data_IF_964577977181
#
_entry.id   IF_964577977181
#
_cell.length_a   1.000
_cell.length_b   1.000
_cell.length_c   1.000
_cell.angle_alpha   90.00
_cell.angle_beta   90.00
_cell.angle_gamma   90.00
#
_symmetry.space_group_name_H-M   'P 1'
#
loop_
_entity.id
_entity.type
_entity.pdbx_description
1 polymer ?
#
# COMPACT_ATOMS: atom_id res chain seq x y z
N UNK A 1 -54.41 6.50 -52.66
CA UNK A 1 -52.98 7.22 -52.55
C UNK A 1 -53.31 8.67 -51.93
N UNK A 2 -52.77 9.16 -50.82
CA UNK A 2 -53.43 10.57 -50.00
C UNK A 2 -51.46 11.41 -50.45
N UNK A 3 -51.74 12.10 -51.72
CA UNK A 3 -50.89 12.68 -52.23
C UNK A 3 -49.85 13.76 -51.08
N UNK A 4 -50.18 14.25 -50.24
CA UNK A 4 -49.82 15.10 -49.69
C UNK A 4 -49.10 14.44 -48.13
N UNK A 5 -49.61 13.75 -48.12
CA UNK A 5 -48.92 12.83 -46.74
C UNK A 5 -48.70 11.38 -47.10
N UNK A 6 -47.08 10.74 -47.31
CA UNK A 6 -47.11 9.88 -47.53
C UNK A 6 -46.24 8.83 -46.29
N UNK A 7 -47.06 8.52 -45.45
CA UNK A 7 -46.81 7.42 -44.04
C UNK A 7 -46.48 6.51 -44.41
N UNK A 8 -46.27 5.44 -45.31
CA UNK A 8 -45.55 4.64 -45.61
C UNK A 8 -43.99 5.14 -45.39
N UNK A 9 -43.15 6.18 -45.87
CA UNK A 9 -42.29 6.53 -46.55
C UNK A 9 -41.75 7.18 -44.94
N UNK A 10 -42.95 7.89 -44.17
CA UNK A 10 -42.59 8.23 -42.99
C UNK A 10 -41.90 7.65 -42.00
N UNK A 11 -42.92 6.02 -41.89
CA UNK A 11 -42.74 4.88 -41.29
C UNK A 11 -41.25 4.27 -41.82
N UNK A 12 -40.91 4.29 -42.40
CA UNK A 12 -39.69 3.85 -43.34
C UNK A 12 -38.42 4.72 -42.77
N UNK A 13 -38.54 5.95 -43.09
CA UNK A 13 -37.65 7.10 -42.34
C UNK A 13 -37.73 6.46 -40.94
N UNK A 14 -38.97 6.81 -40.39
CA UNK A 14 -38.41 6.75 -38.55
C UNK A 14 -37.83 5.07 -38.23
N UNK A 15 -38.11 4.06 -39.05
CA UNK A 15 -37.54 2.90 -38.41
C UNK A 15 -36.08 3.00 -38.98
N UNK A 16 -35.70 3.72 -40.27
CA UNK A 16 -34.46 3.66 -40.80
C UNK A 16 -33.34 4.56 -39.85
N UNK A 17 -34.02 5.83 -39.05
CA UNK A 17 -33.50 6.35 -37.68
C UNK A 17 -33.31 5.95 -37.02
N UNK A 18 -34.18 4.74 -36.74
CA UNK A 18 -33.83 3.82 -35.30
C UNK A 18 -32.89 3.12 -35.10
N UNK A 19 -32.50 2.39 -36.11
CA UNK A 19 -31.71 1.22 -36.71
C UNK A 19 -30.36 2.10 -36.67
N UNK A 20 -30.41 3.11 -37.50
CA UNK A 20 -28.88 3.92 -37.56
C UNK A 20 -28.60 4.20 -35.88
N UNK A 21 -29.20 5.01 -35.31
CA UNK A 21 -29.14 4.92 -33.40
C UNK A 21 -28.86 3.71 -33.18
N UNK A 22 -29.66 2.42 -33.18
CA UNK A 22 -29.18 1.43 -32.29
C UNK A 22 -27.63 1.46 -32.86
N UNK A 23 -27.33 1.26 -34.26
CA UNK A 23 -26.28 0.93 -34.71
C UNK A 23 -24.85 1.76 -34.63
N UNK A 24 -25.04 3.01 -34.03
CA UNK A 24 -24.05 3.62 -33.79
C UNK A 24 -24.00 3.10 -32.08
N UNK A 25 -24.75 2.79 -30.95
CA UNK A 25 -24.83 2.75 -30.02
C UNK A 25 -23.76 1.25 -29.87
N UNK A 26 -24.46 0.32 -31.14
CA UNK A 26 -23.01 -0.87 -30.85
C UNK A 26 -22.13 -0.60 -31.56
N UNK A 27 -22.06 0.21 -32.36
CA UNK A 27 -20.71 0.47 -32.53
C UNK A 27 -19.67 1.11 -31.30
N UNK A 28 -20.43 1.87 -30.61
CA UNK A 28 -19.95 2.84 -29.47
C UNK A 28 -19.43 1.83 -28.38
N UNK A 29 -20.19 0.89 -28.08
CA UNK A 29 -19.97 -0.30 -26.84
C UNK A 29 -18.57 -1.45 -27.47
N UNK A 30 -19.06 -1.65 -28.83
CA UNK A 30 -17.62 -2.56 -29.12
C UNK A 30 -16.70 -1.90 -29.21
N UNK A 31 -16.38 -0.85 -29.67
CA UNK A 31 -15.34 0.14 -29.99
C UNK A 31 -14.71 0.48 -28.82
N UNK A 32 -15.64 1.08 -27.32
CA UNK A 32 -14.94 1.38 -25.88
C UNK A 32 -15.31 -0.20 -25.19
N UNK A 33 -15.30 -1.89 -25.94
CA UNK A 33 -15.47 -2.36 -24.51
C UNK A 33 -16.20 -2.92 -23.55
N UNK A 34 -16.93 -1.67 -23.29
CA UNK A 34 -17.96 -1.73 -22.86
C UNK A 34 -19.39 -1.51 -22.76
N UNK A 35 -20.43 -2.23 -22.13
CA UNK A 35 -21.59 -2.15 -22.29
C UNK A 35 -22.52 -0.90 -21.85
N UNK A 36 -21.49 -0.64 -20.45
CA UNK A 36 -22.61 1.05 -19.79
C UNK A 36 -21.47 1.71 -19.80
N UNK A 37 -21.72 2.63 -21.41
CA UNK A 37 -20.67 4.00 -21.40
C UNK A 37 -21.44 5.51 -20.91
N UNK A 38 -22.79 5.06 -20.74
CA UNK A 38 -23.58 6.91 -20.56
C UNK A 38 -24.53 6.26 -19.18
N UNK A 39 -24.70 7.18 -18.43
CA UNK A 39 -25.91 7.05 -17.84
C UNK A 39 -27.50 6.77 -18.05
N UNK A 40 -27.24 7.35 -19.47
CA UNK A 40 -28.81 6.48 -20.04
C UNK A 40 -28.79 5.63 -20.56
N UNK A 41 -27.81 4.87 -20.54
CA UNK A 41 -28.09 3.52 -20.75
C UNK A 41 -28.21 2.47 -19.20
N UNK A 42 -27.51 2.99 -18.31
CA UNK A 42 -27.80 2.22 -17.25
C UNK A 42 -27.29 2.75 -15.86
N UNK A 43 -28.59 3.66 -15.37
CA UNK A 43 -28.02 4.91 -14.10
C UNK A 43 -27.58 3.81 -13.12
N UNK A 44 -28.62 2.78 -12.48
CA UNK A 44 -28.05 2.43 -11.52
C UNK A 44 -26.54 1.29 -11.87
N UNK A 45 -26.48 0.58 -12.40
CA UNK A 45 -25.29 0.00 -13.13
C UNK A 45 -24.04 0.82 -13.07
N UNK A 46 -24.38 1.92 -13.58
CA UNK A 46 -23.19 3.25 -13.82
C UNK A 46 -22.52 3.71 -12.30
N UNK A 47 -23.49 3.56 -11.48
CA UNK A 47 -23.24 4.17 -10.27
C UNK A 47 -22.77 3.38 -9.04
N UNK A 48 -23.05 1.73 -9.29
CA UNK A 48 -22.42 0.57 -8.65
C UNK A 48 -20.83 0.13 -9.16
N UNK A 49 -20.59 0.68 -11.07
CA UNK A 49 -19.13 0.09 -11.23
C UNK A 49 -18.64 1.44 -10.41
N UNK A 50 -18.58 2.74 -10.70
CA UNK A 50 -18.17 3.82 -10.43
C UNK A 50 -17.56 3.44 -8.86
N UNK A 51 -18.14 3.24 -8.18
CA UNK A 51 -18.22 2.64 -6.57
C UNK A 51 -16.96 1.62 -6.73
N UNK A 52 -17.34 0.81 -7.16
CA UNK A 52 -16.55 -0.92 -6.95
C UNK A 52 -15.00 -0.10 -7.76
N UNK A 53 -14.80 0.54 -8.92
CA UNK A 53 -13.93 1.35 -9.32
C UNK A 53 -13.00 1.94 -8.84
N UNK A 54 -14.05 2.98 -7.55
CA UNK A 54 -13.09 3.79 -6.68
C UNK A 54 -12.50 2.90 -5.81
N UNK A 55 -12.99 1.71 -5.23
CA UNK A 55 -12.69 0.58 -4.58
C UNK A 55 -11.28 0.16 -5.02
N UNK A 56 -11.45 -0.52 -6.12
CA UNK A 56 -10.04 -1.09 -7.05
C UNK A 56 -8.98 0.05 -6.50
N UNK A 57 -9.34 1.07 -7.20
CA UNK A 57 -8.54 2.02 -7.14
C UNK A 57 -8.06 2.26 -5.28
N UNK A 58 -8.37 2.25 -4.41
CA UNK A 58 -8.15 2.56 -3.72
C UNK A 58 -7.41 1.22 -2.89
N UNK A 59 -7.54 0.24 -3.18
CA UNK A 59 -6.65 -1.18 -2.69
C UNK A 59 -5.82 -1.39 -3.48
N UNK A 60 -5.50 -0.62 -4.70
CA UNK A 60 -3.70 -0.67 -5.62
C UNK A 60 -3.81 0.45 -4.64
N UNK A 61 -3.89 1.48 -3.92
CA UNK A 61 -2.99 2.34 -3.29
C UNK A 61 -3.14 1.66 -1.71
N UNK A 62 -3.24 1.41 -0.76
CA UNK A 62 -3.41 0.22 -0.03
C UNK A 62 -2.48 -0.69 0.22
N UNK A 63 -2.54 -1.61 -1.12
CA UNK A 63 -1.46 -2.32 -1.44
C UNK A 63 0.49 -1.74 -1.47
N UNK A 64 0.05 -0.38 -2.53
CA UNK A 64 1.55 0.30 -2.31
C UNK A 64 1.79 0.71 -0.63
N UNK A 65 0.94 1.38 -0.01
CA UNK A 65 0.95 1.73 1.22
C UNK A 65 1.61 0.56 2.26
N UNK A 66 0.63 -0.79 1.68
CA UNK A 66 1.71 -1.73 2.97
C UNK A 66 2.89 -2.10 2.35
N UNK A 67 3.69 -2.13 0.99
CA UNK A 67 4.36 -2.43 0.55
C UNK A 67 5.36 -1.50 1.18
N UNK A 68 5.19 0.07 0.85
CA UNK A 68 5.84 0.94 1.62
C UNK A 68 6.20 1.05 3.00
N UNK A 69 5.67 0.37 3.91
CA UNK A 69 5.80 -0.07 5.16
C UNK A 69 6.70 -1.11 5.27
N UNK A 70 6.87 -2.36 5.00
CA UNK A 70 7.29 -3.54 4.88
C UNK A 70 9.11 -2.81 4.49
N UNK A 71 9.30 -1.72 3.27
CA UNK A 71 10.23 -1.55 2.97
C UNK A 71 10.94 -0.83 4.01
N UNK A 72 10.15 0.25 5.07
CA UNK A 72 10.27 0.89 6.15
C UNK A 72 10.93 -0.10 7.04
N UNK A 73 10.14 -0.94 7.44
CA UNK A 73 10.56 -2.06 8.86
C UNK A 73 11.26 -2.71 8.18
N UNK A 74 11.99 -3.12 6.85
CA UNK A 74 13.24 -3.48 6.83
C UNK A 74 14.43 -3.29 7.03
N UNK A 75 14.31 -1.32 6.71
CA UNK A 75 15.56 -0.74 6.54
C UNK A 75 15.51 -0.86 8.40
N UNK A 76 15.02 -0.71 9.20
CA UNK A 76 14.80 -0.78 10.53
C UNK A 76 15.52 -1.64 11.31
N UNK A 77 14.77 -3.01 10.26
CA UNK A 77 15.29 -4.13 11.04
C UNK A 77 16.91 -4.02 10.40
N UNK A 78 17.14 -3.86 9.32
CA UNK A 78 18.58 -3.87 9.00
C UNK A 78 19.51 -3.26 9.72
N UNK A 79 19.29 -2.00 10.90
CA UNK A 79 20.14 -1.12 11.17
C UNK A 79 19.97 -1.63 12.59
N UNK A 80 18.74 -2.19 12.93
CA UNK A 80 18.76 -3.06 14.29
C UNK A 80 19.78 -4.33 14.53
N UNK A 81 19.98 -5.16 13.58
CA UNK A 81 20.83 -6.26 13.37
C UNK A 81 22.26 -5.67 13.52
N UNK A 82 22.44 -4.69 12.87
CA UNK A 82 23.84 -4.28 13.17
C UNK A 82 24.54 -3.55 14.83
N UNK A 83 23.22 -3.03 14.91
CA UNK A 83 23.31 -3.07 16.44
C UNK A 83 23.64 -4.43 17.25
N UNK A 84 22.47 -5.00 16.82
CA UNK A 84 22.99 -6.38 18.05
C UNK A 84 24.21 -6.83 17.47
N UNK A 85 24.95 -6.90 16.53
CA UNK A 85 26.19 -7.31 16.54
C UNK A 85 27.60 -6.29 17.38
N UNK A 86 27.26 -4.55 17.17
CA UNK A 86 27.95 -4.10 18.10
C UNK A 86 27.79 -4.56 19.29
N UNK A 87 26.47 -4.73 19.70
CA UNK A 87 26.27 -4.96 21.45
C UNK A 87 26.72 -6.23 22.12
N UNK A 88 27.11 -7.61 20.81
CA UNK A 88 27.56 -8.64 20.88
C UNK A 88 29.57 -8.04 21.56
N UNK A 89 29.72 -7.71 20.46
CA UNK A 89 31.56 -7.24 20.40
C UNK A 89 31.90 -6.50 21.84
N UNK A 90 30.81 -5.35 22.02
CA UNK A 90 30.73 -4.83 23.42
C UNK A 90 30.59 -5.87 24.48
N UNK A 91 29.71 -6.55 24.42
CA UNK A 91 29.81 -7.97 25.70
C UNK A 91 31.04 -8.82 25.89
N UNK A 92 31.35 -9.13 24.29
CA UNK A 92 32.87 -9.78 24.14
C UNK A 92 34.04 -8.80 25.30
N UNK A 93 34.11 -7.32 24.79
CA UNK A 93 35.15 -6.35 25.31
C UNK A 93 34.78 -6.26 27.01
N UNK A 94 33.68 -6.36 26.91
CA UNK A 94 33.41 -6.46 29.08
C UNK A 94 33.40 -7.43 29.75
N UNK A 95 33.49 -8.86 28.68
CA UNK A 95 34.35 -10.18 29.72
C UNK A 95 35.77 -10.10 29.57
N UNK A 96 36.12 -9.39 28.57
CA UNK A 96 37.83 -9.28 28.67
C UNK A 96 38.16 -8.88 29.67
N UNK A 97 37.16 -7.21 29.63
CA UNK A 97 37.73 -6.33 30.78
C UNK A 97 37.43 -6.73 32.04
N UNK A 98 36.57 -7.52 32.60
CA UNK A 98 35.85 -8.29 33.70
C UNK A 98 37.58 -9.38 34.63
N UNK A 99 38.46 -9.25 33.90
CA UNK A 99 39.23 -10.37 33.79
C UNK A 99 40.65 -9.89 34.86
N UNK A 100 40.95 -10.42 35.92
CA UNK A 100 41.99 -9.83 36.80
C UNK A 100 43.62 -9.88 36.00
N UNK A 101 43.45 -10.75 35.19
CA UNK A 101 44.92 -10.92 34.40
C UNK A 101 45.07 -9.32 33.38
N UNK A 102 44.20 -8.23 33.18
CA UNK A 102 44.45 -6.93 32.65
C UNK A 102 44.78 -6.10 34.04
N UNK A 103 45.84 -5.35 33.35
CA UNK A 103 46.38 -4.00 34.09
C UNK A 103 44.84 -3.20 34.06
N UNK A 104 45.32 -1.87 34.46
CA UNK A 104 43.72 -0.74 34.70
C UNK A 104 44.18 -0.17 32.93
N UNK A 105 45.76 0.17 32.79
CA UNK A 105 45.79 0.45 31.40
C UNK A 105 45.19 -0.20 30.43
N UNK A 106 45.80 -1.40 30.11
CA UNK A 106 45.26 -2.48 29.37
C UNK A 106 43.48 -2.25 29.30
N UNK A 107 42.91 -2.42 30.80
CA UNK A 107 41.22 -1.88 30.48
C UNK A 107 41.02 -0.60 29.96
N UNK A 108 41.82 0.66 29.97
CA UNK A 108 41.55 1.93 29.36
C UNK A 108 41.68 1.52 27.89
N UNK A 109 42.22 0.89 27.17
CA UNK A 109 42.39 0.65 25.88
C UNK A 109 41.29 -0.12 25.48
N UNK A 110 40.67 -1.09 26.32
CA UNK A 110 39.09 -1.69 25.91
C UNK A 110 38.25 -0.83 26.05
N UNK A 111 38.00 0.21 27.06
CA UNK A 111 37.20 1.19 26.95
C UNK A 111 37.10 1.82 25.93
N UNK A 112 38.46 2.29 25.51
CA UNK A 112 37.82 3.23 24.58
C UNK A 112 37.21 2.97 23.08
N UNK A 113 37.43 1.53 22.81
CA UNK A 113 36.87 0.51 21.75
C UNK A 113 35.70 0.59 22.39
N UNK A 114 35.08 0.20 23.21
CA UNK A 114 33.87 0.05 23.91
C UNK A 114 32.98 1.21 23.89
N UNK A 115 33.52 2.56 24.20
CA UNK A 115 32.94 3.95 23.86
C UNK A 115 33.07 4.46 22.89
N UNK A 116 33.89 3.96 21.82
CA UNK A 116 33.45 3.90 20.60
C UNK A 116 32.30 3.06 19.74
N UNK A 117 32.18 2.30 20.09
CA UNK A 117 31.08 1.03 19.76
C UNK A 117 29.80 2.05 20.24
N UNK A 118 29.77 2.73 21.48
CA UNK A 118 28.73 3.13 21.76
C UNK A 118 27.83 4.11 21.13
N UNK A 119 29.03 5.49 20.79
CA UNK A 119 28.91 6.44 19.63
C UNK A 119 28.25 5.91 18.33
N UNK A 120 28.87 4.49 18.15
CA UNK A 120 28.41 4.37 16.87
C UNK A 120 27.06 3.39 16.69
N UNK A 121 26.85 3.14 18.09
CA UNK A 121 25.32 2.88 18.14
C UNK A 121 24.07 3.74 18.09
N UNK A 122 24.49 5.18 18.66
CA UNK A 122 24.00 6.18 18.77
C UNK A 122 23.81 6.87 17.57
N UNK A 123 25.49 6.44 16.86
CA UNK A 123 25.09 7.19 15.42
C UNK A 123 23.78 6.26 14.74
N UNK A 124 24.02 4.97 14.55
CA UNK A 124 23.07 4.42 13.88
C UNK A 124 21.50 4.52 14.07
N UNK A 125 21.29 4.77 15.54
CA UNK A 125 20.32 5.52 15.85
C UNK A 125 19.46 6.30 15.65
N UNK A 126 20.22 7.46 15.05
CA UNK A 126 20.42 8.96 14.41
C UNK A 126 20.19 8.83 12.96
N UNK A 127 21.47 8.29 12.26
CA UNK A 127 21.41 8.08 11.08
C UNK A 127 20.40 6.99 10.48
N UNK A 128 19.90 6.16 10.76
CA UNK A 128 18.82 5.69 10.09
C UNK A 128 17.18 6.47 10.08
N UNK A 129 17.03 6.39 8.61
CA UNK A 129 15.76 7.45 8.34
C UNK A 129 15.35 7.10 6.68
N UNK A 130 14.07 6.96 6.55
CA UNK A 130 13.18 6.38 5.67
C UNK A 130 12.28 7.90 5.27
N UNK A 131 12.78 8.38 4.10
CA UNK A 131 11.66 9.65 3.91
C UNK A 131 12.11 11.10 4.43
N UNK A 132 13.23 10.94 5.33
CA UNK A 132 13.59 11.87 6.11
C UNK A 132 12.68 12.07 7.80
N UNK A 133 12.25 10.70 8.05
CA UNK A 133 11.56 10.39 9.26
C UNK A 133 12.73 9.43 9.98
N UNK A 134 12.94 9.95 11.16
CA UNK A 134 14.12 8.74 11.84
C UNK A 134 13.02 7.76 12.63
N UNK A 135 13.93 6.76 12.56
CA UNK A 135 12.95 5.23 12.46
C UNK A 135 13.17 4.71 13.98
N UNK A 136 14.64 5.12 14.91
CA UNK A 136 14.84 4.14 15.68
C UNK A 136 15.30 5.53 16.70
N UNK A 137 15.31 6.42 16.58
CA UNK A 137 15.86 8.14 17.35
C UNK A 137 14.90 7.94 19.00
N UNK A 138 13.66 8.01 18.07
CA UNK A 138 12.30 8.25 19.33
C UNK A 138 12.05 9.84 19.93
N UNK A 139 12.70 10.51 19.04
CA UNK A 139 12.40 11.51 18.63
C UNK A 139 11.01 12.11 18.45
N UNK A 140 10.47 13.66 18.42
CA UNK A 140 9.06 14.04 18.03
C UNK A 140 9.12 13.91 16.15
N UNK A 141 10.25 13.14 15.73
CA UNK A 141 9.74 13.78 13.98
C UNK A 141 10.16 12.28 14.36
N UNK A 142 10.09 10.65 15.16
CA UNK A 142 10.36 9.77 14.57
C UNK A 142 9.22 9.04 14.40
N UNK A 143 9.28 8.10 13.78
CA UNK A 143 8.31 7.14 13.33
C UNK A 143 7.57 6.36 14.38
N UNK A 144 6.55 6.76 14.69
CA UNK A 144 5.82 5.58 16.04
C UNK A 144 5.82 6.27 17.37
N UNK A 145 6.80 7.42 17.52
CA UNK A 145 7.00 7.99 19.05
C UNK A 145 6.36 8.66 19.77
N UNK A 146 6.40 9.91 18.90
CA UNK A 146 6.05 11.07 19.59
C UNK A 146 4.62 11.12 19.41
N UNK A 147 3.56 10.52 18.46
CA UNK A 147 2.13 11.34 18.63
C UNK A 147 1.12 9.63 18.81
N UNK A 148 2.01 8.66 19.26
CA UNK A 148 1.35 7.28 19.06
C UNK A 148 2.23 6.57 18.09
N UNK A 149 1.53 5.07 17.70
CA UNK A 149 2.16 4.50 17.06
C UNK A 149 1.79 4.84 15.59
N UNK A 150 2.82 4.84 14.68
CA UNK A 150 2.05 5.28 13.18
C UNK A 150 1.13 4.24 12.70
N UNK A 151 0.28 5.02 11.76
CA UNK A 151 -0.58 4.36 11.33
C UNK A 151 -0.49 4.28 9.75
N UNK A 152 -0.24 2.85 9.75
CA UNK A 152 0.11 2.55 8.11
C UNK A 152 -1.90 2.61 7.22
N UNK A 153 -2.24 3.33 6.26
CA UNK A 153 -3.82 3.17 5.82
C UNK A 153 -3.55 1.76 4.58
N UNK A 154 -4.16 0.43 5.42
CA UNK A 154 -4.25 -0.92 4.17
C UNK A 154 -5.47 -0.85 3.71
N UNK A 155 -6.55 0.14 3.62
CA UNK A 155 -7.78 -0.03 3.20
C UNK A 155 -8.10 0.88 2.10
N UNK A 156 -9.76 0.54 1.76
CA UNK A 156 -9.97 0.99 0.76
C UNK A 156 -11.00 2.78 1.04
N UNK A 157 -11.38 2.22 2.58
CA UNK A 157 -12.17 3.21 2.88
C UNK A 157 -11.92 3.71 4.11
N UNK A 158 -12.28 4.87 4.74
CA UNK A 158 -12.13 5.53 5.92
C UNK A 158 -12.99 4.96 7.34
N UNK A 159 -12.75 3.90 7.62
CA UNK A 159 -13.19 3.05 8.70
C UNK A 159 -12.95 3.17 10.15
N UNK A 160 -12.40 4.61 10.15
CA UNK A 160 -11.70 4.88 11.44
C UNK A 160 -13.03 5.16 12.55
N UNK A 161 -13.91 5.03 12.38
CA UNK A 161 -15.14 5.50 13.58
C UNK A 161 -15.93 4.05 13.72
N UNK A 162 -15.79 2.80 13.74
CA UNK A 162 -16.35 2.01 14.29
C UNK A 162 -15.64 1.59 15.55
N UNK A 163 -17.30 1.41 16.28
CA UNK A 163 -16.91 0.87 17.61
C UNK A 163 -15.60 -0.38 17.77
N UNK A 164 -15.10 -0.30 18.18
CA UNK A 164 -13.83 -1.32 18.24
C UNK A 164 -12.47 -1.27 17.65
N UNK A 165 -12.28 -0.57 16.55
CA UNK A 165 -10.76 -0.35 15.81
C UNK A 165 -11.15 0.12 14.13
N UNK A 166 -9.59 0.62 14.25
CA UNK A 166 -9.60 0.71 12.80
C UNK A 166 -9.38 -0.06 11.56
N UNK A 167 -10.29 -0.69 11.31
CA UNK A 167 -10.06 -1.90 10.25
C UNK A 167 -9.06 -1.64 9.15
N UNK A 168 -9.15 -0.08 8.85
CA UNK A 168 -8.60 0.32 7.54
C UNK A 168 -7.20 0.52 7.97
N UNK A 169 -6.69 0.46 8.77
CA UNK A 169 -5.21 1.10 9.19
C UNK A 169 -4.32 -0.12 9.97
N UNK A 170 -3.45 -0.45 10.04
CA UNK A 170 -2.65 -1.42 10.92
C UNK A 170 -2.03 0.27 11.95
N UNK A 171 -1.64 0.13 13.06
CA UNK A 171 -0.98 0.21 13.44
C UNK A 171 0.73 0.00 14.03
N UNK A 172 1.42 0.69 13.44
CA UNK A 172 2.85 -0.21 13.62
C UNK A 172 3.76 0.38 14.46
N UNK A 173 3.98 0.36 15.89
CA UNK A 173 5.25 0.52 16.57
C UNK A 173 6.49 0.29 16.56
N UNK A 174 7.62 1.22 16.62
CA UNK A 174 8.95 1.40 16.25
C UNK A 174 9.00 1.90 17.51
N UNK A 175 9.53 0.66 18.82
CA UNK A 175 10.56 1.42 20.13
C UNK A 175 11.83 1.54 19.61
N UNK A 176 12.05 2.80 20.68
CA UNK A 176 13.38 3.70 20.55
C UNK A 176 14.42 2.93 20.59
N UNK A 177 15.52 2.83 19.56
CA UNK A 177 17.15 2.05 20.46
C UNK A 177 18.00 2.93 20.58
N UNK A 178 17.36 4.30 21.17
CA UNK A 178 18.92 5.12 21.31
C UNK A 178 19.60 4.26 22.71
N UNK A 179 20.56 4.94 23.24
CA UNK A 179 21.83 4.73 24.21
C UNK A 179 20.57 4.46 25.47
N UNK A 180 19.69 5.67 25.53
CA UNK A 180 19.38 5.56 26.91
C UNK A 180 18.06 4.99 26.72
N UNK A 181 17.45 4.49 25.58
CA UNK A 181 16.06 3.69 26.02
C UNK A 181 16.20 2.26 26.08
N UNK A 182 18.03 1.83 25.58
CA UNK A 182 18.11 0.54 25.92
C UNK A 182 18.85 0.10 27.17
N UNK A 183 19.21 1.08 28.09
CA UNK A 183 19.84 1.55 29.41
C UNK A 183 21.53 1.23 29.40
N UNK A 184 21.77 2.02 28.08
CA UNK A 184 23.69 2.21 28.08
C UNK A 184 23.41 3.64 27.91
N UNK A 185 24.36 4.18 29.04
CA UNK A 185 24.76 5.91 29.10
C UNK A 185 26.01 5.88 29.24
N UNK A 186 26.23 6.89 27.71
CA UNK A 186 27.43 7.64 27.63
C UNK A 186 28.57 7.85 28.58
N UNK A 187 29.86 7.32 29.15
CA UNK A 187 30.57 8.23 29.84
C UNK A 187 30.70 9.50 29.41
N UNK A 188 30.40 10.87 30.46
CA UNK A 188 30.81 12.26 30.58
C UNK A 188 31.56 12.54 31.54
N UNK A 189 32.18 13.65 31.09
CA UNK A 189 32.85 14.13 32.19
C UNK A 189 32.61 14.56 33.52
N UNK A 190 30.94 14.45 33.40
CA UNK A 190 30.10 14.86 35.28
C UNK A 190 29.01 13.90 35.26
N UNK A 191 29.00 12.09 34.32
CA UNK A 191 28.75 11.12 34.58
C UNK A 191 28.93 9.96 34.58
N UNK A 192 28.70 8.94 34.99
CA UNK A 192 29.20 8.03 35.51
C UNK A 192 28.73 7.24 34.23
N UNK A 193 28.81 7.26 33.31
CA UNK A 193 27.83 6.16 32.42
C UNK A 193 28.74 4.77 32.15
N UNK A 194 28.02 3.83 31.22
CA UNK A 194 28.31 2.75 31.30
C UNK A 194 30.05 2.73 30.58
N UNK A 195 31.05 1.73 31.95
CA UNK A 195 32.46 1.79 31.27
C UNK A 195 32.77 1.01 32.19
N UNK A 196 33.93 0.01 31.07
CA UNK A 196 34.53 -1.00 31.58
C UNK A 196 36.12 -0.52 32.41
N UNK A 197 36.22 0.30 32.75
CA UNK A 197 37.42 0.66 33.16
C UNK A 197 37.93 -0.17 34.60
N UNK A 198 37.39 -0.59 35.17
CA UNK A 198 37.28 -1.62 36.50
C UNK A 198 36.28 -2.51 36.50
N UNK A 199 36.53 -3.98 37.54
CA UNK A 199 36.36 -5.01 37.28
C UNK A 199 34.89 -5.01 37.33
N UNK A 200 34.61 -4.45 38.80
CA UNK A 200 32.84 -4.26 39.05
C UNK A 200 31.88 -3.63 38.09
N UNK A 201 32.71 -2.62 37.04
CA UNK A 201 32.16 -1.43 36.41
C UNK A 201 31.78 -2.72 35.09
N UNK A 202 32.98 -3.65 34.60
CA UNK A 202 32.52 -4.56 33.60
C UNK A 202 31.62 -5.76 33.96
N UNK A 203 31.22 -5.82 35.05
CA UNK A 203 30.19 -6.76 35.55
C UNK A 203 28.52 -6.00 35.44
N UNK A 204 28.68 -4.88 35.86
CA UNK A 204 27.38 -4.22 35.55
C UNK A 204 27.43 -4.01 34.19
N UNK A 205 28.41 -3.57 33.18
CA UNK A 205 27.83 -3.54 31.76
C UNK A 205 28.02 -4.08 31.21
N UNK A 206 28.32 -5.58 31.55
CA UNK A 206 27.67 -6.91 31.04
C UNK A 206 25.88 -6.69 30.86
N UNK A 207 25.94 -7.12 32.63
CA UNK A 207 23.88 -6.99 32.96
C UNK A 207 23.34 -6.06 32.11
N UNK A 208 23.50 -4.94 31.85
CA UNK A 208 23.03 -3.82 31.32
C UNK A 208 23.57 -4.12 29.50
N UNK A 209 24.47 -4.45 28.91
CA UNK A 209 24.52 -4.98 27.57
C UNK A 209 23.47 -6.24 27.35
N UNK A 210 23.05 -7.16 28.07
CA UNK A 210 22.71 -8.36 28.24
C UNK A 210 20.96 -7.86 28.26
N UNK A 211 20.75 -6.88 28.86
CA UNK A 211 19.42 -6.29 28.71
C UNK A 211 19.06 -5.89 27.55
N UNK A 212 20.01 -4.86 26.92
CA UNK A 212 19.81 -4.29 25.67
C UNK A 212 19.71 -5.05 24.42
N UNK A 213 20.59 -5.83 24.58
CA UNK A 213 20.42 -7.54 23.72
C UNK A 213 19.05 -7.81 23.65
N UNK A 214 18.26 -8.53 24.81
CA UNK A 214 16.97 -8.44 24.79
C UNK A 214 16.02 -7.02 24.22
N UNK A 215 16.33 -6.15 24.55
CA UNK A 215 15.33 -4.72 23.91
C UNK A 215 15.01 -5.07 22.76
N UNK A 216 16.78 -5.33 22.21
CA UNK A 216 17.10 -5.10 20.41
C UNK A 216 16.39 -6.31 19.87
N UNK A 217 16.40 -7.43 20.57
CA UNK A 217 15.79 -8.72 20.11
C UNK A 217 14.48 -8.77 19.77
N UNK A 218 13.66 -8.14 20.84
CA UNK A 218 12.06 -8.04 21.13
C UNK A 218 11.40 -6.86 20.14
N UNK A 219 12.25 -5.99 19.82
CA UNK A 219 11.76 -4.72 19.05
C UNK A 219 12.33 -5.48 17.10
N UNK A 220 12.86 -6.44 17.25
CA UNK A 220 13.60 -7.51 15.56
C UNK A 220 11.83 -7.98 15.62
N UNK A 221 11.74 -8.90 16.86
CA UNK A 221 10.76 -9.80 16.67
C UNK A 221 8.94 -9.06 16.35
N UNK A 222 9.01 -8.22 16.69
CA UNK A 222 8.29 -6.99 16.68
C UNK A 222 8.29 -6.64 14.98
N UNK A 223 9.02 -6.06 15.11
CA UNK A 223 9.17 -5.56 13.47
C UNK A 223 9.30 -7.06 12.64
N UNK A 224 9.32 -8.43 12.54
CA UNK A 224 9.15 -9.38 11.85
C UNK A 224 7.29 -9.47 11.73
N UNK A 225 7.03 -9.73 13.34
CA UNK A 225 5.58 -9.65 13.09
C UNK A 225 4.74 -8.68 12.63
N UNK A 226 4.95 -7.49 12.46
CA UNK A 226 4.21 -6.31 11.67
C UNK A 226 4.35 -6.64 10.09
N UNK A 227 5.97 -6.93 9.51
CA UNK A 227 5.94 -7.41 8.31
C UNK A 227 5.20 -8.72 7.74
N UNK A 228 5.10 -9.95 8.69
CA UNK A 228 3.99 -11.27 8.14
C UNK A 228 2.81 -10.60 8.15
N UNK A 229 2.28 -9.62 9.43
CA UNK A 229 0.97 -8.99 8.92
C UNK A 229 0.90 -8.25 7.93
N UNK A 230 1.43 -7.64 7.61
CA UNK A 230 1.43 -6.79 6.57
C UNK A 230 1.40 -7.01 4.84
N UNK A 231 2.39 -8.38 4.69
CA UNK A 231 2.09 -9.78 3.79
C UNK A 231 0.60 -10.50 3.92
N UNK A 232 0.47 -10.69 4.68
CA UNK A 232 -1.04 -11.43 5.06
C UNK A 232 -2.23 -10.41 4.69
N UNK A 233 -1.85 -9.20 4.67
CA UNK A 233 -2.80 -7.97 4.04
C UNK A 233 -2.54 -7.89 2.83
N UNK A 234 -1.14 -7.57 2.25
CA UNK A 234 -1.36 -7.89 0.77
C UNK A 234 -2.36 -8.60 -0.19
N UNK A 235 -1.93 -10.00 0.67
CA UNK A 235 -2.33 -10.60 -0.24
C UNK A 235 -3.77 -11.18 0.05
N UNK A 236 -4.86 -10.35 1.04
CA UNK A 236 -5.94 -10.45 1.52
C UNK A 236 -6.51 -9.19 0.10
N UNK A 237 -5.74 -7.89 0.29
CA UNK A 237 -5.90 -6.60 -0.62
C UNK A 237 -6.17 -7.41 -2.43
N UNK A 238 -5.15 -8.41 -2.78
CA UNK A 238 -5.27 -8.30 -3.84
C UNK A 238 -6.06 -9.47 -4.17
N UNK A 239 -6.83 -10.13 -3.51
CA UNK A 239 -7.59 -11.11 -3.61
C UNK A 239 -9.23 -10.14 -3.28
N UNK A 240 -9.68 -9.00 -2.70
CA UNK A 240 -10.70 -8.45 -2.61
C UNK A 240 -10.61 -7.65 -4.12
N UNK A 241 -9.19 -7.23 -4.26
CA UNK A 241 -9.41 -6.67 -5.87
C UNK A 241 -9.71 -7.21 -6.91
N UNK A 242 -9.11 -8.67 -6.88
CA UNK A 242 -9.54 -8.88 -8.04
C UNK A 242 -11.23 -9.29 -8.23
N UNK A 243 -11.32 -10.08 -7.27
CA UNK A 243 -13.02 -10.37 -7.01
C UNK A 243 -14.19 -9.03 -7.29
N UNK A 244 -13.36 -7.74 -6.79
CA UNK A 244 -14.27 -6.61 -7.18
C UNK A 244 -13.77 -6.22 -8.20
N UNK A 245 -12.84 -6.12 -8.87
CA UNK A 245 -12.68 -6.23 -10.56
C UNK A 245 -13.55 -7.11 -11.18
N UNK A 246 -13.99 -8.26 -10.91
CA UNK A 246 -14.53 -9.08 -11.45
C UNK A 246 -15.82 -8.72 -11.61
N UNK A 247 -16.31 -8.17 -10.36
CA UNK A 247 -17.42 -8.00 -10.04
C UNK A 247 -18.09 -6.56 -11.13
N UNK A 248 -16.92 -5.45 -11.01
CA UNK A 248 -16.95 -4.56 -12.15
C UNK A 248 -17.18 -4.93 -13.55
N UNK A 249 -16.27 -5.70 -13.70
CA UNK A 249 -15.61 -6.58 -15.25
C UNK A 249 -17.71 -6.75 -15.38
N UNK A 250 -18.09 -8.04 -14.46
CA UNK A 250 -19.72 -8.28 -15.14
C UNK A 250 -20.96 -7.27 -15.14
N UNK A 251 -20.67 -5.81 -14.56
CA UNK A 251 -21.43 -5.10 -14.72
C UNK A 251 -21.23 -3.92 -16.44
N UNK A 252 -19.65 -4.07 -16.09
CA UNK A 252 -19.59 -2.58 -17.27
C UNK A 252 -18.99 -3.41 -18.31
N UNK A 253 -18.57 -4.35 -18.91
CA UNK A 253 -17.91 -5.31 -19.91
C UNK A 253 -18.87 -5.46 -20.99
N UNK A 254 -18.52 -5.47 -22.38
CA UNK A 254 -19.76 -5.91 -23.11
C UNK A 254 -19.30 -7.43 -23.28
N UNK A 255 -20.21 -8.31 -24.02
CA UNK A 255 -19.92 -9.43 -24.67
C UNK A 255 -20.04 -9.20 -26.23
N UNK A 256 -18.83 -9.41 -26.45
CA UNK A 256 -18.40 -9.47 -28.04
C UNK A 256 -19.20 -10.26 -28.30
N UNK A 257 -19.41 -11.31 -28.57
CA UNK A 257 -20.67 -12.05 -29.60
C UNK A 257 -21.84 -11.59 -29.36
N UNK A 258 -22.30 -11.38 -28.73
CA UNK A 258 -23.32 -10.76 -28.51
C UNK A 258 -23.62 -9.72 -29.26
N UNK A 259 -22.85 -8.68 -28.93
CA UNK A 259 -23.18 -7.32 -29.15
C UNK A 259 -22.49 -7.34 -30.98
N UNK A 260 -21.65 -7.98 -31.34
CA UNK A 260 -21.22 -8.08 -32.85
C UNK A 260 -22.85 -8.84 -33.30
N UNK A 261 -22.85 -9.52 -33.12
CA UNK A 261 -24.31 -10.09 -33.55
C UNK A 261 -25.83 -8.92 -33.90
N UNK A 262 -26.15 -8.33 -32.31
CA UNK A 262 -26.81 -7.14 -32.55
C UNK A 262 -26.28 -6.13 -33.81
N UNK A 263 -24.34 -5.91 -33.88
CA UNK A 263 -24.34 -5.11 -35.09
C UNK A 263 -24.58 -5.39 -36.24
N UNK A 264 -24.32 -6.98 -36.53
CA UNK A 264 -24.64 -6.82 -37.76
C UNK A 264 -25.86 -6.85 -38.23
N UNK A 265 -26.66 -7.36 -37.22
CA UNK A 265 -28.03 -7.17 -37.41
C UNK A 265 -28.95 -5.70 -37.81
N UNK A 266 -28.32 -4.85 -36.83
CA UNK A 266 -28.36 -3.54 -37.02
C UNK A 266 -27.79 -2.91 -38.25
N UNK A 267 -27.16 -3.15 -39.05
CA UNK A 267 -26.24 -2.66 -40.15
C UNK A 267 -27.33 -3.41 -41.17
N UNK A 268 -27.24 -4.57 -41.61
CA UNK A 268 -28.62 -5.48 -42.82
C UNK A 268 -30.12 -4.35 -42.46
N UNK A 269 -30.40 -4.13 -41.36
CA UNK A 269 -31.49 -3.48 -41.04
C UNK A 269 -31.64 -1.93 -41.78
N UNK A 270 -30.59 -1.57 -41.48
CA UNK A 270 -30.06 -0.19 -41.94
C UNK A 270 -29.95 -0.17 -43.23
N UNK A 271 -29.55 -0.91 -44.06
CA UNK A 271 -28.96 -0.93 -45.33
C UNK A 271 -30.75 -1.63 -45.74
N UNK A 272 -31.24 -2.39 -45.71
CA UNK A 272 -32.64 -2.71 -45.37
C UNK A 272 -33.92 -1.36 -45.95
N UNK A 273 -33.84 -1.08 -44.65
CA UNK A 273 -34.36 0.48 -44.58
C UNK A 273 -34.41 1.54 -45.83
N UNK A 274 -33.16 1.58 -45.80
CA UNK A 274 -32.65 2.42 -47.07
C UNK A 274 -32.99 2.32 -48.55
N UNK A 275 -32.85 0.82 -48.60
CA UNK A 275 -33.59 0.30 -50.13
C UNK A 275 -35.12 0.52 -50.01
N UNK A 276 -35.96 0.19 -48.83
CA UNK A 276 -37.33 0.11 -49.41
C UNK A 276 -37.27 1.91 -48.76
N UNK A 277 -37.09 2.72 -48.76
CA UNK A 277 -37.15 4.53 -48.71
C UNK A 277 -37.25 4.72 -50.56
N UNK A 278 -35.59 4.19 -50.53
CA UNK A 278 -35.68 4.44 -52.45
C UNK A 278 -36.65 3.94 -53.68
N UNK A 279 -36.90 2.56 -52.76
CA UNK A 279 -37.99 1.72 -53.71
C UNK A 279 -39.60 2.80 -53.58
N UNK A 280 -40.15 3.52 -52.60
CA UNK A 280 -41.13 4.09 -52.00
C UNK A 280 -40.89 5.56 -52.43
N UNK A 281 -40.07 6.07 -52.92
CA UNK A 281 -39.56 7.44 -53.16
C UNK A 281 -39.86 7.15 -54.52
N UNK A 282 -39.17 5.98 -55.56
CA UNK A 282 -39.29 6.22 -56.65
C UNK A 282 -40.51 5.52 -57.47
N UNK A 283 -41.53 5.02 -56.78
CA UNK A 283 -42.87 4.52 -56.62
C UNK A 283 -43.47 6.15 -56.80
N UNK A 284 -43.22 7.12 -56.20
CA UNK A 284 -44.04 8.44 -56.05
C UNK A 284 -43.67 9.34 -56.95
N UNK A 285 -42.43 9.08 -57.92
CA UNK A 285 -41.67 9.91 -59.08
C UNK A 285 -42.44 9.22 -60.46
N UNK A 286 -42.49 7.87 -60.79
CA UNK A 286 -43.16 6.97 -61.21
C UNK A 286 -44.94 7.50 -61.72
N UNK A 287 -45.39 7.84 -60.70
CA UNK A 287 -46.48 8.24 -61.35
C UNK A 287 -47.16 9.62 -61.37
#
# INVERSE_FOLDING_TARGET
MRINHNIAAMVAQGSGRIQNQNLQSSLEKLSTGLRINRASDDAAGLSVSEQLRSQVRGLNQAQSNASDGIALLQIAEGAANEMSAILQRMRELAIQSSNDTLTSTERTYTNTEFQALMQEISRISQATQYNGMTLLDGESSSFGVSSGPSVLHIGANNNNNVAGGTIDTMTVGVDSLTLGAIGLTLTTATDNGTNITGQANAFNAIDSIDSAINSVNNMRSDMGAYVNRLEHAINNIANQKFNTQDAEARIRDVDFATETTTFTKSQILSQSARSEERRVGKECRSR
#
